data_IF_850989411604
#
_entry.id   IF_850989411604
#
_cell.length_a   1.000
_cell.length_b   1.000
_cell.length_c   1.000
_cell.angle_alpha   90.00
_cell.angle_beta   90.00
_cell.angle_gamma   90.00
#
_symmetry.space_group_name_H-M   'P 1'
#
loop_
_entity.id
_entity.type
_entity.pdbx_description
1 polymer ?
#
# COMPACT_ATOMS: atom_id res chain seq x y z
N UNK A 1 -40.27 -70.40 -29.51
CA UNK A 1 -39.85 -68.73 -29.54
C UNK A 1 -38.15 -68.64 -29.87
N UNK A 2 -38.37 -67.73 -30.44
CA UNK A 2 -36.75 -67.40 -30.80
C UNK A 2 -35.65 -66.78 -29.98
N UNK A 3 -34.83 -66.79 -29.50
CA UNK A 3 -34.14 -66.03 -27.63
C UNK A 3 -33.95 -64.65 -28.44
N UNK A 4 -33.83 -64.06 -27.13
CA UNK A 4 -34.11 -62.56 -27.59
C UNK A 4 -32.29 -62.17 -28.21
N UNK A 5 -32.45 -61.15 -28.72
CA UNK A 5 -31.21 -60.24 -29.85
C UNK A 5 -30.12 -59.87 -28.71
N UNK A 6 -28.98 -60.27 -28.98
CA UNK A 6 -27.75 -59.95 -27.85
C UNK A 6 -28.31 -58.09 -27.14
N UNK A 7 -27.58 -57.40 -26.80
CA UNK A 7 -27.54 -56.04 -26.32
C UNK A 7 -26.85 -55.31 -27.37
N UNK A 8 -26.94 -53.87 -27.71
CA UNK A 8 -26.17 -53.33 -28.45
C UNK A 8 -24.45 -53.22 -27.89
N UNK A 9 -23.79 -53.18 -28.37
CA UNK A 9 -22.50 -52.60 -28.11
C UNK A 9 -22.13 -51.86 -27.10
N UNK A 10 -21.77 -51.48 -26.06
CA UNK A 10 -21.62 -50.34 -25.08
C UNK A 10 -20.86 -49.25 -25.82
N UNK A 11 -21.24 -48.47 -26.34
CA UNK A 11 -20.61 -46.73 -26.64
C UNK A 11 -19.24 -47.25 -25.93
N UNK A 12 -18.40 -46.80 -26.57
CA UNK A 12 -17.17 -46.03 -25.39
C UNK A 12 -17.14 -45.18 -25.19
N UNK A 13 -16.99 -45.63 -23.86
CA UNK A 13 -17.24 -44.09 -22.62
C UNK A 13 -16.06 -42.94 -23.35
N UNK A 14 -16.96 -42.05 -23.37
CA UNK A 14 -16.81 -40.54 -23.62
C UNK A 14 -15.52 -39.78 -22.64
N UNK A 15 -14.19 -40.36 -23.23
CA UNK A 15 -12.96 -40.00 -22.68
C UNK A 15 -13.27 -38.36 -21.87
N UNK A 16 -14.13 -38.89 -20.80
CA UNK A 16 -14.21 -37.40 -19.99
C UNK A 16 -13.11 -36.44 -19.51
N UNK A 17 -12.88 -35.86 -19.82
CA UNK A 17 -11.35 -35.06 -19.95
C UNK A 17 -11.48 -34.42 -18.72
N UNK A 18 -11.30 -35.25 -17.39
CA UNK A 18 -11.16 -35.33 -16.20
C UNK A 18 -10.24 -33.97 -15.90
N UNK A 19 -10.37 -32.73 -15.60
CA UNK A 19 -9.38 -31.75 -15.83
C UNK A 19 -9.11 -31.68 -14.11
N UNK A 20 -8.30 -31.94 -13.80
CA UNK A 20 -7.27 -32.65 -12.88
C UNK A 20 -7.36 -31.66 -11.66
N UNK A 21 -8.31 -32.19 -11.04
CA UNK A 21 -9.13 -31.38 -9.49
C UNK A 21 -7.80 -30.86 -8.70
N UNK A 22 -6.53 -31.55 -8.59
CA UNK A 22 -5.46 -31.82 -8.10
C UNK A 22 -5.22 -30.38 -8.11
N UNK A 23 -5.17 -29.44 -7.38
CA UNK A 23 -3.98 -28.00 -7.46
C UNK A 23 -2.08 -28.24 -7.92
N UNK A 24 -2.13 -29.53 -7.10
CA UNK A 24 -0.15 -29.94 -7.46
C UNK A 24 -0.63 -30.17 -8.91
N UNK A 25 -1.05 -30.76 -9.57
CA UNK A 25 -1.16 -31.28 -10.61
C UNK A 25 -1.37 -30.15 -11.54
N UNK A 26 -2.27 -29.38 -11.23
CA UNK A 26 -2.30 -28.16 -12.03
C UNK A 26 -1.34 -27.33 -12.28
N UNK A 27 -0.93 -26.40 -11.11
CA UNK A 27 0.23 -25.89 -11.19
C UNK A 27 1.79 -26.52 -11.73
N UNK A 28 1.44 -27.89 -11.73
CA UNK A 28 3.12 -28.45 -12.16
C UNK A 28 3.18 -28.38 -13.89
N UNK A 29 1.84 -28.73 -14.12
CA UNK A 29 1.54 -28.36 -15.66
C UNK A 29 1.86 -27.36 -16.33
N UNK A 30 1.55 -26.22 -15.71
CA UNK A 30 1.07 -25.20 -16.39
C UNK A 30 2.71 -24.52 -15.85
N UNK A 31 3.16 -24.54 -14.74
CA UNK A 31 4.12 -24.11 -14.81
C UNK A 31 5.73 -24.91 -15.44
N UNK A 32 5.43 -25.95 -15.75
CA UNK A 32 6.05 -26.74 -17.03
C UNK A 32 6.21 -26.01 -18.23
N UNK A 33 4.67 -26.20 -19.12
CA UNK A 33 4.21 -25.17 -20.20
C UNK A 33 4.97 -23.87 -20.12
N UNK A 34 5.29 -22.96 -19.10
CA UNK A 34 5.76 -21.89 -18.68
C UNK A 34 7.57 -21.92 -19.07
N UNK A 35 8.02 -23.24 -18.45
CA UNK A 35 9.41 -22.86 -18.44
C UNK A 35 10.01 -23.60 -20.02
N UNK A 36 8.49 -24.60 -20.68
CA UNK A 36 9.07 -25.03 -21.98
C UNK A 36 8.77 -23.90 -22.88
N UNK A 37 8.17 -22.75 -22.72
CA UNK A 37 8.34 -21.45 -23.84
C UNK A 37 9.06 -20.61 -23.33
N UNK A 38 9.63 -19.98 -21.99
CA UNK A 38 10.09 -18.93 -21.90
C UNK A 38 11.63 -19.46 -21.60
N UNK A 39 11.57 -20.74 -21.35
CA UNK A 39 12.73 -20.97 -20.53
C UNK A 39 13.02 -20.73 -19.09
N UNK A 40 13.91 -21.21 -17.76
CA UNK A 40 13.82 -21.40 -16.54
C UNK A 40 14.38 -19.83 -15.89
N UNK A 41 15.60 -19.13 -16.97
CA UNK A 41 16.01 -17.89 -16.60
C UNK A 41 15.15 -16.81 -16.76
N UNK A 42 13.81 -17.04 -17.78
CA UNK A 42 12.97 -15.68 -18.20
C UNK A 42 11.89 -15.92 -17.53
N UNK A 43 11.47 -16.53 -16.99
CA UNK A 43 10.42 -16.66 -15.42
C UNK A 43 10.81 -15.55 -14.51
N UNK A 44 10.57 -14.64 -15.37
CA UNK A 44 10.84 -13.27 -13.81
C UNK A 44 9.65 -12.57 -14.15
N UNK A 45 8.67 -12.50 -12.60
CA UNK A 45 7.58 -12.42 -11.99
C UNK A 45 7.67 -10.90 -11.41
N UNK A 46 6.76 -10.64 -11.35
CA UNK A 46 6.51 -9.38 -10.02
C UNK A 46 7.40 -9.23 -8.98
N UNK A 47 7.81 -8.42 -8.66
CA UNK A 47 7.88 -7.98 -6.37
C UNK A 47 6.65 -8.37 -6.19
N UNK A 48 5.72 -7.20 -6.75
CA UNK A 48 4.58 -7.27 -5.82
C UNK A 48 3.23 -7.29 -6.25
N UNK A 49 2.68 -7.94 -5.91
CA UNK A 49 1.33 -8.76 -6.28
C UNK A 49 0.03 -8.39 -5.00
N UNK A 50 -1.19 -7.72 -5.68
CA UNK A 50 -2.55 -7.54 -5.43
C UNK A 50 -3.58 -8.10 -5.88
N UNK A 51 -3.68 -9.01 -5.12
CA UNK A 51 -4.76 -10.25 -4.89
C UNK A 51 -6.04 -9.25 -4.57
N UNK A 52 -7.00 -8.52 -5.62
CA UNK A 52 -8.07 -7.57 -5.34
C UNK A 52 -9.12 -8.71 -5.45
N UNK A 53 -9.44 -9.02 -4.37
CA UNK A 53 -11.43 -9.71 -4.19
C UNK A 53 -12.39 -8.72 -3.56
N UNK A 54 -14.02 -8.94 -3.69
CA UNK A 54 -15.02 -8.48 -3.63
C UNK A 54 -15.92 -9.06 -4.59
N UNK A 55 -17.46 -8.67 -3.72
CA UNK A 55 -18.49 -8.85 -4.14
C UNK A 55 -18.70 -8.58 -5.83
N UNK A 56 -19.58 -9.29 -6.48
CA UNK A 56 -20.06 -8.06 -7.54
C UNK A 56 -20.96 -6.76 -6.67
N UNK A 57 -20.79 -5.46 -7.36
CA UNK A 57 -20.88 -4.29 -7.15
C UNK A 57 -20.09 -3.76 -5.73
N UNK A 58 -19.13 -4.11 -5.61
CA UNK A 58 -18.14 -3.66 -4.55
C UNK A 58 -17.34 -3.09 -4.90
N UNK A 59 -17.34 -2.37 -6.17
CA UNK A 59 -16.88 -1.63 -6.99
C UNK A 59 -15.06 -1.81 -7.17
N UNK A 60 -14.62 -2.37 -6.96
CA UNK A 60 -13.16 -3.21 -8.04
C UNK A 60 -13.14 -2.69 -9.01
N UNK A 61 -14.38 -2.10 -9.92
CA UNK A 61 -13.02 -1.93 -11.59
C UNK A 61 -12.97 -0.25 -11.11
N UNK A 62 -13.71 0.20 -10.41
CA UNK A 62 -13.42 1.93 -10.03
C UNK A 62 -12.26 1.69 -8.69
N UNK A 63 -11.74 1.03 -8.22
CA UNK A 63 -10.77 1.29 -6.99
C UNK A 63 -9.94 0.66 -7.25
N UNK A 64 -9.52 -0.51 -8.52
CA UNK A 64 -8.63 -1.20 -8.86
C UNK A 64 -7.67 -0.45 -9.50
N UNK A 65 -7.77 0.57 -10.37
CA UNK A 65 -6.43 1.45 -10.71
C UNK A 65 -6.50 2.57 -9.84
N UNK A 66 -7.22 3.05 -8.91
CA UNK A 66 -6.56 3.48 -7.55
C UNK A 66 -6.05 3.17 -6.59
N UNK A 67 -5.94 1.84 -6.30
CA UNK A 67 -5.06 0.92 -5.66
C UNK A 67 -3.67 1.09 -6.26
N UNK A 68 -3.59 0.54 -7.72
CA UNK A 68 -2.42 0.61 -8.62
C UNK A 68 -1.82 1.73 -8.40
N UNK A 69 -2.07 3.33 -8.67
CA UNK A 69 -1.70 4.45 -7.85
C UNK A 69 -1.66 4.93 -6.72
N UNK A 70 -2.27 4.06 -5.83
CA UNK A 70 -1.70 4.86 -4.14
C UNK A 70 -0.38 3.77 -4.09
N UNK A 71 0.01 2.36 -4.61
CA UNK A 71 1.12 1.97 -4.56
C UNK A 71 2.09 2.31 -5.16
N UNK A 72 1.82 3.08 -6.25
CA UNK A 72 2.86 3.24 -7.47
C UNK A 72 3.18 2.47 -8.34
N UNK A 73 2.10 1.50 -8.73
CA UNK A 73 2.53 0.15 -9.40
C UNK A 73 1.65 1.32 -10.43
N UNK A 74 2.33 1.21 -11.66
CA UNK A 74 2.20 2.04 -13.31
C UNK A 74 1.36 0.98 -14.15
N UNK A 75 1.55 -0.07 -13.96
CA UNK A 75 1.07 -1.30 -14.83
C UNK A 75 -0.18 -1.40 -15.05
N UNK A 76 -1.10 -1.38 -15.64
CA UNK A 76 -2.47 -1.62 -16.12
C UNK A 76 -3.02 -2.92 -15.78
N UNK A 77 -3.71 -2.91 -14.40
CA UNK A 77 -4.27 -3.93 -13.86
C UNK A 77 -4.86 -5.43 -14.77
N UNK A 78 -4.44 -6.18 -14.21
CA UNK A 78 -5.01 -7.62 -14.74
C UNK A 78 -6.20 -8.13 -14.36
N UNK A 79 -7.47 -8.09 -15.27
CA UNK A 79 -8.68 -8.14 -14.85
C UNK A 79 -8.69 -9.94 -15.55
N UNK A 80 -8.91 -10.59 -14.36
CA UNK A 80 -9.57 -11.68 -15.09
C UNK A 80 -10.37 -12.04 -16.42
N UNK A 81 -11.43 -11.30 -16.20
CA UNK A 81 -12.24 -11.91 -17.43
C UNK A 81 -11.84 -11.12 -18.74
N UNK A 82 -11.14 -9.64 -18.58
CA UNK A 82 -10.81 -9.84 -19.90
C UNK A 82 -9.51 -10.57 -20.12
N UNK A 83 -8.91 -11.54 -19.52
CA UNK A 83 -8.03 -12.66 -20.19
C UNK A 83 -9.04 -13.50 -20.93
N UNK A 84 -10.25 -13.91 -19.64
CA UNK A 84 -10.79 -15.08 -21.03
C UNK A 84 -11.57 -14.92 -21.88
N UNK A 85 -11.88 -12.93 -22.68
CA UNK A 85 -11.81 -12.88 -23.70
C UNK A 85 -10.70 -12.26 -24.27
N UNK A 86 -9.12 -12.63 -24.34
CA UNK A 86 -8.53 -13.05 -25.28
C UNK A 86 -8.61 -13.57 -26.43
N UNK A 87 -7.63 -13.16 -27.44
CA UNK A 87 -7.76 -14.10 -28.73
C UNK A 87 -7.83 -15.78 -28.65
N UNK A 88 -6.52 -15.81 -27.35
CA UNK A 88 -5.86 -17.14 -26.77
C UNK A 88 -7.31 -17.73 -26.16
N UNK A 89 -7.56 -17.25 -25.33
CA UNK A 89 -9.13 -17.70 -24.45
C UNK A 89 -10.02 -18.03 -25.28
N UNK A 90 -10.14 -17.39 -26.76
CA UNK A 90 -11.29 -17.68 -27.32
C UNK A 90 -11.22 -18.71 -28.14
N UNK A 91 -9.66 -19.02 -28.78
CA UNK A 91 -9.55 -20.03 -29.05
C UNK A 91 -9.62 -21.56 -28.64
N UNK A 92 -9.42 -21.08 -27.36
CA UNK A 92 -9.55 -22.46 -26.51
C UNK A 92 -10.60 -23.07 -26.55
N UNK A 93 -11.72 -22.23 -26.12
CA UNK A 93 -13.20 -22.38 -26.05
C UNK A 93 -13.65 -22.97 -27.75
N UNK A 94 -13.13 -22.38 -28.56
CA UNK A 94 -13.89 -22.92 -29.71
C UNK A 94 -12.92 -24.04 -29.98
N UNK A 95 -12.62 -25.11 -29.60
CA UNK A 95 -11.58 -25.70 -29.58
C UNK A 95 -12.95 -26.93 -28.83
N UNK A 96 -13.73 -26.32 -28.32
CA UNK A 96 -14.40 -27.14 -27.70
C UNK A 96 -13.71 -27.17 -26.13
N UNK A 97 -12.82 -27.26 -25.65
CA UNK A 97 -12.07 -27.17 -23.85
C UNK A 97 -12.80 -26.42 -23.30
N UNK A 98 -13.46 -26.69 -22.27
CA UNK A 98 -13.72 -25.74 -21.04
C UNK A 98 -13.11 -25.30 -20.49
N UNK A 99 -13.06 -23.34 -20.14
CA UNK A 99 -12.16 -22.59 -19.09
C UNK A 99 -12.15 -23.38 -17.87
N UNK A 100 -11.25 -24.20 -17.41
CA UNK A 100 -11.33 -24.27 -16.34
C UNK A 100 -10.01 -23.81 -15.26
N UNK A 101 -9.60 -24.16 -14.24
CA UNK A 101 -9.28 -23.41 -13.23
C UNK A 101 -7.23 -23.67 -13.59
N UNK A 102 -7.19 -24.75 -14.45
CA UNK A 102 -5.92 -24.69 -15.21
C UNK A 102 -5.45 -23.86 -16.39
N UNK A 103 -6.71 -23.50 -17.43
CA UNK A 103 -6.54 -22.46 -18.61
C UNK A 103 -6.11 -21.29 -17.78
N UNK A 104 -7.40 -21.32 -17.01
CA UNK A 104 -7.32 -19.21 -16.25
C UNK A 104 -5.85 -19.27 -15.77
N UNK A 105 -5.34 -19.90 -14.68
CA UNK A 105 -3.90 -19.80 -14.07
C UNK A 105 -2.70 -19.58 -15.36
N UNK A 106 -2.66 -20.23 -16.17
CA UNK A 106 -2.09 -20.53 -17.38
C UNK A 106 -2.11 -19.09 -18.19
N UNK A 107 -3.35 -18.45 -18.32
CA UNK A 107 -3.14 -17.47 -18.85
C UNK A 107 -2.72 -16.19 -17.96
N UNK A 108 -3.20 -16.54 -17.01
CA UNK A 108 -2.34 -15.68 -15.43
C UNK A 108 -1.02 -15.23 -15.23
N UNK A 109 -0.59 -16.44 -15.57
CA UNK A 109 0.75 -16.46 -15.21
C UNK A 109 1.58 -15.92 -16.42
N UNK A 110 1.11 -16.50 -17.57
CA UNK A 110 1.71 -16.58 -18.79
C UNK A 110 1.35 -14.24 -19.06
N UNK A 111 0.21 -14.01 -18.64
CA UNK A 111 0.15 -12.40 -18.80
C UNK A 111 1.19 -11.64 -17.26
N UNK A 112 1.35 -12.16 -16.52
CA UNK A 112 1.88 -11.86 -14.91
C UNK A 112 3.35 -11.69 -15.44
N UNK A 113 4.13 -12.69 -16.45
CA UNK A 113 5.73 -12.37 -17.53
C UNK A 113 5.87 -11.09 -17.96
N UNK A 114 4.75 -10.56 -18.58
CA UNK A 114 5.20 -9.04 -19.24
C UNK A 114 6.07 -8.22 -18.70
N UNK A 115 6.97 -7.54 -19.22
CA UNK A 115 8.48 -6.44 -18.42
C UNK A 115 7.41 -5.47 -17.80
N UNK A 116 6.28 -5.07 -17.93
CA UNK A 116 5.38 -3.84 -17.52
C UNK A 116 5.10 -4.28 -15.90
N UNK A 117 4.81 -5.47 -15.60
CA UNK A 117 4.59 -6.08 -14.58
C UNK A 117 6.05 -6.15 -13.68
N UNK A 118 7.16 -6.17 -13.59
CA UNK A 118 8.44 -6.09 -13.45
C UNK A 118 8.17 -5.64 -11.29
N UNK A 119 7.82 -4.31 -11.63
CA UNK A 119 7.86 -3.64 -10.25
C UNK A 119 6.47 -4.30 -9.29
N UNK A 120 5.12 -4.20 -10.00
CA UNK A 120 4.16 -4.89 -9.31
C UNK A 120 3.00 -4.88 -10.02
N UNK A 121 1.88 -5.55 -9.96
CA UNK A 121 0.51 -5.82 -10.53
C UNK A 121 -0.49 -5.74 -9.69
N UNK A 122 -1.78 -5.52 -10.01
CA UNK A 122 -2.97 -5.59 -8.98
C UNK A 122 -3.62 -6.51 -9.36
N UNK A 123 -4.27 -7.82 -9.56
CA UNK A 123 -4.88 -8.69 -10.57
C UNK A 123 -6.35 -8.37 -9.46
N UNK A 124 -7.55 -8.18 -10.61
CA UNK A 124 -8.84 -8.11 -9.93
C UNK A 124 -8.96 -9.64 -10.10
N UNK A 125 -10.14 -9.95 -9.16
CA UNK A 125 -11.05 -11.05 -9.78
C UNK A 125 -10.07 -12.63 -9.81
N UNK A 126 -9.28 -12.65 -9.00
CA UNK A 126 -8.35 -14.21 -8.61
C UNK A 126 -7.55 -13.77 -7.12
N UNK A 127 -7.83 -15.25 -6.52
CA UNK A 127 -8.65 -16.43 -6.36
C UNK A 127 -10.00 -16.37 -6.45
N UNK A 128 -10.98 -17.52 -7.55
CA UNK A 128 -12.12 -17.80 -6.93
C UNK A 128 -12.46 -18.99 -6.50
N UNK A 129 -11.66 -20.00 -6.63
CA UNK A 129 -11.92 -20.99 -6.23
C UNK A 129 -10.59 -21.85 -4.91
N UNK A 130 -11.50 -22.58 -4.27
CA UNK A 130 -10.28 -23.36 -3.53
C UNK A 130 -9.09 -23.90 -4.23
N UNK A 131 -9.08 -24.59 -5.77
CA UNK A 131 -8.26 -24.73 -6.28
C UNK A 131 -7.48 -23.74 -6.72
N UNK A 132 -7.49 -22.78 -7.08
CA UNK A 132 -7.16 -21.67 -7.44
C UNK A 132 -6.02 -21.13 -6.12
N UNK A 133 -6.86 -20.83 -4.78
CA UNK A 133 -6.18 -20.75 -4.00
C UNK A 133 -4.94 -21.65 -3.50
N UNK A 134 -5.10 -22.67 -3.72
CA UNK A 134 -3.97 -23.83 -3.25
C UNK A 134 -2.83 -23.53 -4.50
N UNK A 135 -3.47 -23.15 -5.82
CA UNK A 135 -2.18 -23.14 -6.89
C UNK A 135 -1.30 -21.32 -6.67
N UNK A 136 -2.21 -20.88 -6.08
CA UNK A 136 -1.54 -19.27 -5.73
C UNK A 136 -0.15 -19.57 -4.38
N UNK A 137 -0.78 -20.37 -3.55
CA UNK A 137 0.36 -20.94 -2.45
C UNK A 137 1.45 -21.55 -2.79
N UNK A 138 1.19 -22.37 -3.61
CA UNK A 138 2.38 -23.22 -4.94
C UNK A 138 3.30 -22.04 -5.09
N UNK A 139 2.75 -21.56 -6.14
CA UNK A 139 3.23 -20.18 -6.99
C UNK A 139 4.22 -19.41 -5.95
N UNK A 140 3.52 -18.88 -4.89
CA UNK A 140 4.05 -18.17 -4.16
C UNK A 140 5.54 -19.03 -3.25
N UNK A 141 5.43 -20.18 -3.21
CA UNK A 141 6.65 -20.68 -2.58
C UNK A 141 7.49 -20.88 -3.68
N UNK A 142 7.06 -21.20 -4.91
CA UNK A 142 8.25 -21.17 -6.40
C UNK A 142 8.65 -19.94 -6.64
N UNK A 143 8.17 -18.82 -6.34
CA UNK A 143 8.92 -17.61 -6.45
C UNK A 143 9.83 -17.52 -5.47
N UNK A 144 10.38 -17.90 -4.23
CA UNK A 144 10.46 -17.75 -2.66
C UNK A 144 11.95 -18.86 -3.68
N UNK A 145 11.85 -19.88 -3.85
CA UNK A 145 12.85 -20.80 -4.35
C UNK A 145 13.34 -20.23 -5.23
N UNK A 146 13.11 -19.66 -6.44
CA UNK A 146 13.69 -18.68 -7.24
C UNK A 146 14.49 -17.58 -6.86
N UNK A 147 13.86 -17.08 -6.00
CA UNK A 147 14.58 -15.88 -5.03
C UNK A 147 15.99 -16.36 -4.39
N UNK A 148 15.77 -17.39 -3.71
CA UNK A 148 16.96 -18.31 -3.31
C UNK A 148 17.71 -18.62 -3.89
N UNK A 149 17.48 -19.39 -5.12
CA UNK A 149 18.80 -19.68 -5.92
C UNK A 149 18.91 -18.34 -6.74
N UNK A 150 18.36 -17.54 -6.76
CA UNK A 150 19.43 -16.54 -7.52
C UNK A 150 19.98 -15.21 -6.45
N UNK A 151 19.42 -15.26 -5.18
CA UNK A 151 20.08 -13.98 -4.62
C UNK A 151 21.62 -13.34 -4.64
N UNK A 152 22.53 -14.59 -4.72
CA UNK A 152 23.46 -14.46 -4.50
C UNK A 152 24.60 -14.25 -5.98
N UNK A 153 23.42 -14.35 -7.03
CA UNK A 153 23.99 -13.80 -8.54
C UNK A 153 23.75 -12.67 -9.20
N UNK A 154 24.20 -11.87 -10.14
CA UNK A 154 23.98 -11.17 -10.71
C UNK A 154 22.79 -10.99 -11.24
N UNK A 155 22.41 -11.94 -11.61
CA UNK A 155 20.24 -12.05 -11.53
C UNK A 155 19.02 -11.83 -10.53
N UNK A 156 20.43 -11.57 -9.31
CA UNK A 156 19.08 -11.16 -7.94
C UNK A 156 18.10 -9.91 -8.22
N UNK A 157 18.26 -9.20 -9.45
CA UNK A 157 17.64 -8.07 -9.60
C UNK A 157 16.23 -8.61 -9.98
N UNK A 158 16.16 -9.53 -10.86
CA UNK A 158 15.48 -10.20 -11.53
C UNK A 158 14.41 -10.96 -11.24
N UNK A 159 15.02 -11.45 -9.88
CA UNK A 159 14.42 -12.63 -9.11
C UNK A 159 14.22 -12.00 -7.47
N UNK A 160 13.28 -11.28 -7.11
CA UNK A 160 13.30 -10.39 -5.72
C UNK A 160 12.58 -11.17 -5.42
N UNK A 161 12.12 -11.06 -3.74
CA UNK A 161 11.78 -11.62 -2.89
C UNK A 161 10.25 -11.11 -3.20
N UNK A 162 9.03 -12.24 -3.44
CA UNK A 162 7.76 -12.01 -3.96
C UNK A 162 7.10 -11.40 -2.47
N UNK A 163 6.05 -10.40 -2.55
CA UNK A 163 5.41 -9.99 -1.86
C UNK A 163 3.75 -10.14 -2.39
N UNK A 164 3.36 -10.78 -1.70
CA UNK A 164 1.45 -11.42 -1.85
C UNK A 164 0.83 -10.45 -0.83
N UNK A 165 0.02 -9.97 -1.33
CA UNK A 165 -1.22 -8.95 -0.47
C UNK A 165 -2.43 -9.39 -1.06
N UNK A 166 -3.57 -9.67 -0.44
CA UNK A 166 -4.94 -9.90 -0.63
C UNK A 166 -5.72 -8.43 -0.02
N UNK A 167 -6.70 -7.86 -0.96
CA UNK A 167 -6.89 -6.77 -0.87
C UNK A 167 -8.53 -7.31 -1.12
N UNK A 168 -9.35 -7.14 -0.32
CA UNK A 168 -11.00 -7.60 -0.26
C UNK A 168 -11.93 -6.20 0.36
N UNK A 169 -12.56 -5.97 -1.34
CA UNK A 169 -13.53 -4.96 -1.38
C UNK A 169 -14.66 -5.71 -0.03
N UNK A 170 -15.14 -5.54 0.52
CA UNK A 170 -16.59 -5.55 1.37
C UNK A 170 -17.32 -4.54 1.20
N UNK A 171 -19.17 -5.55 1.33
CA UNK A 171 -20.32 -4.39 0.86
C UNK A 171 -21.22 -5.83 1.70
N UNK A 172 -22.09 -5.37 2.54
CA UNK A 172 -23.29 -6.16 2.30
C UNK A 172 -24.12 -6.77 1.06
N UNK A 173 -25.05 -8.20 1.10
CA UNK A 173 -25.61 -8.42 0.16
C UNK A 173 -26.82 -7.06 -0.79
N UNK A 174 -27.02 -6.44 0.45
CA UNK A 174 -28.15 -5.94 0.10
C UNK A 174 -27.35 -4.29 -0.68
N UNK A 175 -26.71 -3.90 0.04
CA UNK A 175 -25.62 -3.08 -1.01
C UNK A 175 -25.17 -3.36 -2.40
N UNK A 176 -24.93 -4.60 -2.43
CA UNK A 176 -24.30 -5.06 -3.58
C UNK A 176 -25.51 -5.37 -4.79
N UNK A 177 -26.39 -5.64 -4.30
CA UNK A 177 -27.86 -6.27 -4.99
C UNK A 177 -28.44 -4.57 -5.69
N UNK A 178 -28.85 -3.79 -4.88
CA UNK A 178 -28.61 -2.01 -4.77
C UNK A 178 -27.86 -1.67 -5.81
N UNK A 179 -26.63 -1.86 -5.82
CA UNK A 179 -25.82 -1.14 -6.84
C UNK A 179 -25.38 -2.16 -8.21
N UNK A 180 -25.82 -3.54 -8.07
CA UNK A 180 -26.13 -4.20 -9.30
C UNK A 180 -27.70 -3.73 -10.23
N UNK A 181 -28.31 -3.94 -9.18
CA UNK A 181 -29.95 -3.02 -9.99
C UNK A 181 -29.81 -1.97 -10.57
N UNK A 182 -28.69 -0.66 -9.83
CA UNK A 182 -28.55 0.96 -10.18
C UNK A 182 -27.95 0.36 -11.51
N UNK A 183 -26.62 0.06 -11.50
CA UNK A 183 -26.26 -0.10 -12.92
C UNK A 183 -26.96 -0.42 -14.19
N UNK A 184 -27.31 -1.94 -13.54
CA UNK A 184 -28.49 -2.36 -14.99
C UNK A 184 -29.35 -1.22 -15.50
N UNK A 185 -30.52 -0.85 -14.60
CA UNK A 185 -31.39 0.70 -14.59
C UNK A 185 -30.38 1.89 -15.60
N UNK A 186 -29.00 2.31 -15.26
CA UNK A 186 -28.47 3.19 -15.84
C UNK A 186 -27.66 2.95 -17.55
N UNK A 187 -27.02 1.60 -17.46
CA UNK A 187 -26.78 1.08 -18.64
C UNK A 187 -28.09 0.76 -20.21
N UNK A 188 -29.15 0.28 -19.21
CA UNK A 188 -30.47 0.86 -19.84
C UNK A 188 -31.24 2.16 -20.56
N UNK A 189 -30.87 3.17 -19.80
CA UNK A 189 -31.25 4.38 -19.88
C UNK A 189 -30.06 4.83 -20.67
N UNK A 190 -28.72 4.57 -20.73
CA UNK A 190 -27.67 5.03 -21.61
C UNK A 190 -27.97 4.17 -22.83
N UNK A 191 -28.01 2.95 -23.19
CA UNK A 191 -28.14 2.52 -24.48
C UNK A 191 -29.54 2.88 -25.11
N UNK A 192 -30.46 3.34 -24.21
CA UNK A 192 -31.57 4.03 -25.45
C UNK A 192 -31.27 5.09 -25.46
N UNK A 193 -30.73 5.96 -24.88
CA UNK A 193 -30.35 7.57 -25.41
C UNK A 193 -29.22 7.48 -25.93
N UNK A 194 -28.51 6.50 -26.43
CA UNK A 194 -27.48 6.10 -27.82
C UNK A 194 -28.30 5.51 -28.84
N UNK A 195 -29.53 4.62 -28.47
CA UNK A 195 -30.22 4.70 -29.64
C UNK A 195 -31.06 5.49 -30.88
N UNK A 196 -31.69 6.35 -29.92
CA UNK A 196 -32.69 7.25 -29.72
C UNK A 196 -31.41 8.73 -30.73
N UNK A 197 -30.61 9.34 -30.28
CA UNK A 197 -29.13 10.22 -30.39
C UNK A 197 -28.81 9.55 -31.42
N UNK A 198 -28.39 8.60 -31.74
CA UNK A 198 -27.35 8.06 -32.69
C UNK A 198 -25.91 8.10 -32.36
N UNK A 199 -25.72 8.81 -30.97
CA UNK A 199 -24.68 9.17 -30.74
C UNK A 199 -24.07 8.54 -29.68
N UNK A 200 -22.59 7.70 -29.70
CA UNK A 200 -22.21 6.77 -28.44
C UNK A 200 -22.38 5.77 -28.86
N UNK A 201 -22.10 4.97 -28.13
CA UNK A 201 -21.31 3.16 -28.51
C UNK A 201 -22.50 2.63 -27.01
N UNK A 202 -23.15 1.18 -27.73
CA UNK A 202 -23.99 1.01 -26.37
C UNK A 202 -22.93 0.31 -25.34
N UNK A 203 -23.38 -0.09 -23.55
CA UNK A 203 -22.85 -0.57 -22.86
C UNK A 203 -23.45 -2.04 -23.32
N UNK A 204 -22.28 -3.14 -22.63
CA UNK A 204 -23.12 -4.47 -22.59
C UNK A 204 -24.71 -4.56 -21.16
N UNK A 205 -25.15 -4.85 -21.89
CA UNK A 205 -26.38 -5.17 -20.83
C UNK A 205 -26.33 -6.48 -20.24
N UNK A 206 -26.38 -6.38 -19.12
CA UNK A 206 -25.96 -7.81 -18.12
C UNK A 206 -27.80 -8.41 -17.53
N UNK A 207 -28.10 -9.49 -18.20
CA UNK A 207 -29.24 -10.20 -17.88
C UNK A 207 -29.58 -9.99 -16.20
N UNK A 208 -28.37 -10.56 -15.60
CA UNK A 208 -27.94 -10.12 -13.99
C UNK A 208 -28.26 -9.16 -13.14
N UNK A 209 -28.04 -8.05 -13.99
CA UNK A 209 -28.63 -7.04 -13.07
C UNK A 209 -29.80 -6.19 -13.69
N UNK A 210 -30.84 -7.09 -14.04
CA UNK A 210 -32.15 -6.76 -14.36
C UNK A 210 -33.10 -7.10 -13.46
N UNK A 211 -32.27 -8.24 -12.25
CA UNK A 211 -33.04 -9.26 -11.54
C UNK A 211 -32.88 -9.40 -10.50
N UNK A 212 -33.21 -8.80 -9.26
CA UNK A 212 -32.76 -9.32 -7.31
C UNK A 212 -32.58 -10.44 -7.57
N UNK A 213 -33.14 -11.45 -7.65
CA UNK A 213 -33.13 -13.10 -7.07
C UNK A 213 -31.73 -13.66 -8.27
N UNK A 214 -31.45 -12.87 -9.19
CA UNK A 214 -29.84 -13.01 -9.85
C UNK A 214 -28.95 -12.53 -9.46
N UNK A 215 -29.01 -11.24 -8.77
CA UNK A 215 -28.24 -11.02 -8.08
C UNK A 215 -27.90 -10.90 -7.05
N UNK A 216 -29.26 -11.38 -6.26
CA UNK A 216 -28.57 -11.97 -4.73
C UNK A 216 -28.00 -13.59 -5.16
N UNK A 217 -27.87 -14.23 -6.13
CA UNK A 217 -27.36 -15.92 -6.44
C UNK A 217 -26.52 -15.29 -6.92
N UNK A 218 -25.45 -13.85 -7.54
CA UNK A 218 -24.03 -14.15 -7.48
C UNK A 218 -23.44 -13.62 -6.24
N UNK A 219 -24.16 -12.93 -5.58
CA UNK A 219 -23.80 -12.66 -3.91
C UNK A 219 -23.43 -14.05 -2.94
N UNK A 220 -24.66 -14.65 -3.20
CA UNK A 220 -24.07 -15.99 -3.03
C UNK A 220 -23.55 -16.96 -3.26
N UNK A 221 -23.14 -16.97 -4.29
CA UNK A 221 -21.72 -17.65 -5.08
C UNK A 221 -20.65 -17.10 -4.35
N UNK A 222 -20.37 -15.70 -4.45
CA UNK A 222 -19.29 -15.30 -4.13
C UNK A 222 -18.82 -15.56 -2.58
N UNK A 223 -19.84 -15.42 -1.78
CA UNK A 223 -19.94 -15.41 -0.33
C UNK A 223 -19.60 -16.87 -0.23
N UNK A 224 -20.05 -17.78 -0.98
CA UNK A 224 -20.59 -19.33 -0.50
C UNK A 224 -18.75 -19.84 -0.78
N UNK A 225 -18.20 -19.44 -2.06
CA UNK A 225 -16.80 -19.98 -2.69
C UNK A 225 -15.82 -19.18 -2.27
N UNK A 226 -15.72 -17.50 -2.45
CA UNK A 226 -14.97 -16.83 -3.11
C UNK A 226 -14.32 -16.21 -1.74
N UNK A 227 -15.17 -16.18 -0.81
CA UNK A 227 -14.84 -15.21 0.17
C UNK A 227 -14.10 -16.64 1.07
N UNK A 228 -14.55 -17.65 1.24
CA UNK A 228 -14.32 -18.51 2.07
C UNK A 228 -12.68 -18.71 1.53
N UNK A 229 -12.50 -19.17 -0.14
CA UNK A 229 -11.14 -19.04 -0.42
C UNK A 229 -10.41 -17.95 -0.41
N UNK A 230 -10.37 -16.93 -0.16
CA UNK A 230 -9.70 -15.70 0.32
C UNK A 230 -9.32 -15.50 1.26
N UNK A 231 -10.54 -16.24 2.64
CA UNK A 231 -10.20 -15.58 3.78
C UNK A 231 -8.82 -16.92 4.35
N UNK A 232 -8.88 -17.94 4.09
CA UNK A 232 -8.07 -18.65 3.81
C UNK A 232 -6.83 -18.38 3.75
N UNK A 233 -6.65 -17.54 2.88
CA UNK A 233 -5.11 -16.44 2.56
C UNK A 233 -4.86 -15.70 3.64
N UNK A 234 -5.86 -15.62 4.61
CA UNK A 234 -5.25 -14.58 5.68
C UNK A 234 -4.18 -14.83 6.53
N UNK A 235 -4.00 -16.81 6.75
CA UNK A 235 -3.00 -16.72 7.71
C UNK A 235 -1.39 -16.88 7.13
N UNK A 236 -1.49 -16.49 5.81
CA UNK A 236 -0.54 -16.61 5.10
C UNK A 236 0.14 -15.52 4.61
N UNK A 237 -0.74 -14.74 3.58
CA UNK A 237 -0.61 -12.98 3.33
C UNK A 237 -1.03 -11.87 3.62
N UNK A 238 -0.69 -11.30 3.65
CA UNK A 238 -0.89 -9.53 4.27
C UNK A 238 -1.87 -9.80 3.86
N UNK A 239 -3.33 -9.32 4.62
CA UNK A 239 -4.87 -9.17 4.58
C UNK A 239 -5.08 -7.84 4.51
N UNK A 240 -5.82 -7.02 3.25
CA UNK A 240 -6.45 -6.01 3.47
C UNK A 240 -8.07 -5.96 4.02
N UNK A 241 -8.95 -6.09 4.63
CA UNK A 241 -10.34 -6.15 4.78
C UNK A 241 -11.04 -4.54 4.31
N UNK A 242 -11.14 -4.07 3.60
CA UNK A 242 -11.90 -2.70 3.23
C UNK A 242 -13.25 -2.63 3.47
N UNK A 243 -13.72 -2.09 3.77
CA UNK A 243 -14.80 -1.75 3.46
C UNK A 243 -15.66 -0.32 2.74
N UNK A 244 -16.45 -1.40 1.70
CA UNK A 244 -16.67 -0.62 0.40
C UNK A 244 -18.08 0.22 0.63
N UNK A 245 -18.69 0.04 1.40
CA UNK A 245 -20.27 0.34 1.71
C UNK A 245 -20.88 1.43 1.68
N UNK A 246 -19.87 2.70 1.50
CA UNK A 246 -20.13 4.23 1.72
C UNK A 246 -19.50 4.63 0.12
N UNK A 247 -19.49 5.97 -0.27
CA UNK A 247 -19.32 6.61 -0.84
C UNK A 247 -18.13 6.26 -1.72
N UNK A 248 -17.54 6.96 -2.96
CA UNK A 248 -16.19 6.59 -3.72
C UNK A 248 -15.17 7.15 -3.33
N UNK A 249 -15.42 8.47 -2.26
CA UNK A 249 -14.69 8.88 -1.59
C UNK A 249 -14.43 8.44 0.01
N UNK A 250 -15.37 8.05 0.29
CA UNK A 250 -15.12 7.11 1.38
C UNK A 250 -14.42 5.86 1.44
N UNK A 251 -14.95 4.88 0.42
CA UNK A 251 -14.31 4.00 0.04
C UNK A 251 -12.74 4.21 -0.41
N UNK A 252 -12.57 5.24 -1.37
CA UNK A 252 -10.90 5.66 -1.58
C UNK A 252 -9.89 6.31 0.22
N UNK A 253 -10.77 6.70 1.45
CA UNK A 253 -10.26 6.95 2.32
C UNK A 253 -9.73 5.83 2.71
N UNK A 254 -10.62 4.88 2.63
CA UNK A 254 -10.56 3.31 3.45
C UNK A 254 -9.47 2.42 2.94
N UNK A 255 -9.10 2.77 1.71
CA UNK A 255 -7.95 1.98 0.91
C UNK A 255 -6.83 2.95 1.43
N UNK A 256 -6.89 4.03 1.45
CA UNK A 256 -5.42 5.02 1.92
C UNK A 256 -5.29 4.39 3.46
N UNK A 257 -6.16 4.52 4.60
CA UNK A 257 -5.62 4.20 5.37
C UNK A 257 -5.29 2.68 5.71
N UNK A 258 -5.80 2.29 5.04
CA UNK A 258 -5.78 0.41 5.25
C UNK A 258 -4.33 -0.48 4.36
N UNK A 259 -4.04 0.30 3.43
CA UNK A 259 -2.41 0.42 2.81
C UNK A 259 -1.30 1.29 3.05
N UNK A 260 -2.15 2.41 3.65
CA UNK A 260 -1.18 3.12 4.75
C UNK A 260 -0.21 3.04 6.08
N UNK A 261 -0.94 2.13 6.48
CA UNK A 261 -1.03 2.01 8.17
C UNK A 261 0.08 0.67 7.31
N UNK A 262 0.81 0.10 6.81
CA UNK A 262 1.21 -1.27 6.38
C UNK A 262 2.83 -0.67 5.56
N UNK A 263 2.75 0.38 5.52
CA UNK A 263 3.90 0.55 4.79
C UNK A 263 5.46 0.55 5.85
N UNK A 264 4.82 0.72 6.68
CA UNK A 264 6.22 0.86 8.06
C UNK A 264 6.38 -1.06 7.99
N UNK A 265 6.04 -1.99 7.85
CA UNK A 265 5.90 -3.39 7.87
C UNK A 265 6.42 -4.12 6.58
N UNK A 266 6.86 -3.43 5.39
CA UNK A 266 6.55 -4.19 4.33
C UNK A 266 8.64 -4.37 4.20
N UNK A 267 9.11 -4.28 5.26
CA UNK A 267 10.98 -4.63 5.20
C UNK A 267 11.04 -5.78 5.13
N UNK A 268 11.93 -6.43 4.80
CA UNK A 268 12.32 -7.74 5.10
C UNK A 268 12.81 -8.01 6.68
N UNK A 269 12.51 -8.89 6.99
CA UNK A 269 13.14 -9.61 8.69
C UNK A 269 14.28 -9.28 8.50
N UNK A 270 15.33 -9.15 7.76
CA UNK A 270 16.43 -8.56 8.04
C UNK A 270 16.19 -7.21 8.35
N UNK A 271 15.98 -6.21 7.56
CA UNK A 271 15.66 -4.93 7.10
C UNK A 271 14.74 -4.32 8.91
N UNK A 272 13.90 -5.17 9.11
CA UNK A 272 13.16 -4.68 9.86
C UNK A 272 13.62 -5.05 11.54
N UNK A 273 14.41 -6.02 11.41
CA UNK A 273 15.64 -5.98 12.35
C UNK A 273 16.55 -5.58 12.86
N UNK A 274 16.85 -4.25 11.93
CA UNK A 274 17.81 -3.71 12.15
C UNK A 274 17.51 -2.11 12.32
N UNK A 275 15.85 -2.00 11.42
CA UNK A 275 15.39 -0.62 12.33
C UNK A 275 14.08 -0.36 13.09
N UNK A 276 13.86 -1.55 13.86
CA UNK A 276 12.89 -1.59 14.76
C UNK A 276 12.98 -1.02 16.12
N UNK A 277 14.51 -0.64 16.34
CA UNK A 277 15.12 -0.11 17.07
C UNK A 277 14.57 1.52 17.60
N UNK A 278 14.58 2.07 15.93
CA UNK A 278 14.13 3.41 15.98
C UNK A 278 12.53 3.41 15.87
N UNK A 279 11.96 3.92 17.30
CA UNK A 279 10.84 4.64 17.02
C UNK A 279 9.84 5.01 15.86
N UNK A 280 8.82 4.72 15.79
CA UNK A 280 7.80 5.61 14.24
C UNK A 280 7.64 7.03 15.05
N UNK A 281 7.51 8.04 14.31
CA UNK A 281 7.46 9.35 14.40
C UNK A 281 6.18 10.08 15.27
N UNK A 282 5.27 9.22 14.78
CA UNK A 282 3.78 8.78 15.45
C UNK A 282 4.11 8.56 17.15
N UNK A 283 4.53 7.70 17.22
CA UNK A 283 5.03 6.94 18.84
C UNK A 283 6.06 8.01 19.68
N UNK A 284 6.78 8.28 18.53
CA UNK A 284 7.24 9.49 19.50
C UNK A 284 6.66 10.82 19.89
N UNK A 285 5.48 11.07 18.98
CA UNK A 285 4.15 12.30 19.09
C UNK A 285 3.48 11.68 20.75
N UNK A 286 3.05 10.14 20.76
CA UNK A 286 2.41 10.28 21.75
C UNK A 286 2.11 10.55 23.19
N UNK A 287 3.51 10.60 23.54
CA UNK A 287 3.53 10.67 24.47
C UNK A 287 4.29 12.18 24.96
N UNK A 288 4.61 12.61 24.20
CA UNK A 288 5.94 13.86 23.95
C UNK A 288 5.33 15.44 25.18
N UNK A 289 3.54 15.35 24.55
CA UNK A 289 3.28 16.57 25.88
C UNK A 289 3.53 16.12 27.34
N UNK A 290 3.17 14.51 27.57
CA UNK A 290 3.17 14.41 28.74
C UNK A 290 4.50 14.68 29.35
N UNK A 291 5.76 13.91 28.72
CA UNK A 291 6.70 13.82 28.97
C UNK A 291 7.43 15.22 28.88
N UNK A 292 6.79 16.34 27.91
CA UNK A 292 7.15 17.50 28.27
C UNK A 292 6.69 18.43 29.71
N UNK A 293 5.79 18.42 29.76
CA UNK A 293 5.36 19.02 31.52
C UNK A 293 5.46 18.60 32.23
N UNK A 294 5.90 16.67 32.17
CA UNK A 294 6.47 16.58 33.96
C UNK A 294 8.68 17.19 33.64
N UNK A 295 8.94 17.01 32.67
CA UNK A 295 9.91 18.12 32.11
C UNK A 295 9.78 19.30 33.11
N UNK A 296 8.86 20.24 32.67
CA UNK A 296 8.68 21.85 33.10
C UNK A 296 8.52 21.65 34.30
N UNK A 297 7.94 21.00 34.93
CA UNK A 297 7.95 20.59 36.53
C UNK A 297 8.84 20.17 37.07
N UNK A 298 9.25 19.38 36.50
CA UNK A 298 11.50 19.24 37.44
C UNK A 298 12.11 20.23 37.18
N UNK A 299 11.84 20.85 35.89
CA UNK A 299 12.97 22.27 35.86
C UNK A 299 12.83 23.25 36.97
N UNK A 300 11.66 23.28 37.64
CA UNK A 300 10.91 24.23 38.41
C UNK A 300 11.18 23.95 40.16
N UNK A 301 11.48 22.46 40.23
CA UNK A 301 11.19 21.78 41.54
C UNK A 301 12.98 21.43 41.67
N UNK A 302 13.71 21.10 41.13
CA UNK A 302 15.20 20.74 40.83
C UNK A 302 15.96 21.90 40.77
N UNK A 303 15.80 22.91 39.67
CA UNK A 303 16.46 23.77 39.18
C UNK A 303 15.89 25.06 38.77
N UNK A 304 15.37 25.33 40.11
CA UNK A 304 14.58 26.73 40.04
C UNK A 304 15.89 28.03 39.08
N UNK A 305 16.69 27.99 40.24
CA UNK A 305 17.39 29.18 39.76
C UNK A 305 18.15 29.33 38.37
N UNK A 306 18.51 28.18 37.84
CA UNK A 306 18.58 27.62 36.28
C UNK A 306 17.65 28.21 35.18
N UNK A 307 16.59 27.69 35.71
CA UNK A 307 14.83 28.08 34.99
C UNK A 307 14.66 29.27 34.71
N UNK A 308 14.50 29.98 36.04
CA UNK A 308 14.30 31.84 36.07
C UNK A 308 15.33 32.17 34.85
N UNK A 309 16.45 32.02 34.92
CA UNK A 309 17.37 32.96 34.09
C UNK A 309 16.97 32.47 32.79
N UNK A 310 16.88 31.17 32.35
CA UNK A 310 16.45 30.43 31.06
C UNK A 310 15.19 31.39 30.47
N UNK A 311 13.85 30.96 31.65
CA UNK A 311 12.79 32.49 31.36
C UNK A 311 12.86 33.51 30.72
N UNK A 312 14.14 33.90 31.55
CA UNK A 312 14.24 35.82 31.56
C UNK A 312 15.21 35.90 29.78
N UNK A 313 15.96 34.65 29.71
CA UNK A 313 16.38 35.27 28.36
C UNK A 313 15.28 35.00 27.41
N UNK A 314 14.34 34.33 27.45
CA UNK A 314 13.30 33.89 26.57
C UNK A 314 12.24 35.38 26.82
N UNK A 315 12.11 36.08 27.93
CA UNK A 315 11.21 37.32 27.43
C UNK A 315 11.63 38.16 26.85
N UNK A 316 13.28 38.16 27.62
CA UNK A 316 13.78 39.44 27.57
C UNK A 316 14.39 39.53 26.06
N UNK A 317 15.27 38.70 25.35
CA UNK A 317 15.95 38.86 24.66
C UNK A 317 14.80 37.64 23.20
N UNK A 318 14.59 36.68 23.12
CA UNK A 318 13.69 35.97 22.37
C UNK A 318 11.75 36.48 21.65
N UNK A 319 11.64 36.58 22.82
CA UNK A 319 9.95 37.05 22.63
C UNK A 319 9.65 38.41 21.87
N UNK A 320 10.84 39.93 21.97
CA UNK A 320 11.10 40.61 21.35
C UNK A 320 10.99 40.43 19.83
N UNK A 321 12.20 39.65 19.58
CA UNK A 321 12.54 39.76 18.68
C UNK A 321 11.20 38.63 17.57
N UNK A 322 10.60 37.52 18.01
CA UNK A 322 9.09 36.89 18.09
C UNK A 322 8.30 37.97 17.44
N UNK A 323 8.57 39.04 18.39
CA UNK A 323 7.27 40.13 17.95
C UNK A 323 7.10 41.01 16.90
N UNK A 324 8.63 41.41 16.58
CA UNK A 324 9.26 42.22 15.66
C UNK A 324 8.74 41.64 14.26
N UNK A 325 8.67 40.40 13.61
CA UNK A 325 8.91 38.96 12.64
C UNK A 325 7.60 38.48 12.69
N UNK A 326 6.52 38.70 13.55
CA UNK A 326 5.23 37.97 13.91
C UNK A 326 4.37 37.56 12.57
N UNK A 327 4.64 38.38 11.65
CA UNK A 327 3.52 38.26 10.36
C UNK A 327 4.55 37.11 9.57
N UNK A 328 5.81 37.12 9.82
CA UNK A 328 6.54 36.16 9.34
C UNK A 328 6.57 34.82 9.03
N UNK A 329 6.27 34.28 10.69
CA UNK A 329 6.25 33.09 10.93
C UNK A 329 7.42 32.87 11.56
N UNK A 330 8.35 33.17 11.52
CA UNK A 330 9.60 32.79 11.43
C UNK A 330 10.56 34.10 12.14
N UNK A 331 11.50 33.41 12.83
CA UNK A 331 12.79 34.25 13.55
C UNK A 331 14.18 33.85 13.92
N UNK A 332 14.74 34.19 13.53
CA UNK A 332 16.29 34.00 13.49
C UNK A 332 17.13 34.95 14.67
N UNK A 333 17.98 34.37 15.31
CA UNK A 333 18.46 34.84 16.56
C UNK A 333 19.86 34.57 17.00
N UNK A 334 21.09 35.29 16.82
CA UNK A 334 22.25 34.68 17.45
C UNK A 334 22.76 35.16 18.34
N UNK A 335 22.78 34.57 19.17
CA UNK A 335 23.80 34.84 20.50
C UNK A 335 25.01 34.49 20.93
N UNK A 336 25.79 34.97 21.90
CA UNK A 336 26.89 34.14 22.77
C UNK A 336 26.85 34.42 24.26
N UNK A 337 25.63 34.27 24.54
CA UNK A 337 24.98 34.19 26.07
C UNK A 337 25.39 32.91 26.37
N UNK A 338 26.66 32.76 27.06
CA UNK A 338 27.44 32.07 28.24
C UNK A 338 26.29 30.80 28.88
N UNK A 339 24.84 31.69 29.39
CA UNK A 339 23.96 30.50 29.47
C UNK A 339 23.67 29.56 28.99
N UNK A 340 23.75 29.61 27.55
CA UNK A 340 23.53 28.38 26.56
C UNK A 340 24.59 27.63 26.52
N UNK A 341 25.81 27.77 27.16
CA UNK A 341 26.66 27.02 27.32
C UNK A 341 26.32 25.99 28.10
N UNK A 342 25.75 25.67 28.93
CA UNK A 342 25.00 24.66 29.70
C UNK A 342 23.74 23.70 28.67
N UNK A 343 24.06 22.42 28.85
CA UNK A 343 23.56 21.78 27.99
C UNK A 343 21.57 21.60 28.70
N UNK A 344 21.82 21.43 29.78
CA UNK A 344 20.32 21.74 30.33
C UNK A 344 19.44 23.08 30.16
N UNK A 345 20.37 24.24 29.95
CA UNK A 345 19.72 25.49 29.99
C UNK A 345 19.50 25.33 28.60
N UNK A 346 20.31 24.78 27.58
CA UNK A 346 19.53 25.12 26.25
C UNK A 346 18.63 23.98 25.85
N UNK A 347 18.10 22.70 26.71
CA UNK A 347 16.88 22.21 26.67
C UNK A 347 15.85 23.01 27.16
N UNK A 348 15.95 23.33 28.35
CA UNK A 348 14.77 24.04 29.63
C UNK A 348 14.04 25.14 28.34
N UNK A 349 15.15 25.83 27.67
CA UNK A 349 15.20 26.90 26.43
C UNK A 349 13.28 26.23 25.43
N UNK A 350 14.58 25.01 24.59
CA UNK A 350 13.87 24.43 24.19
C UNK A 350 12.15 23.61 24.40
N UNK A 351 12.18 23.46 25.63
CA UNK A 351 11.10 22.64 26.06
C UNK A 351 9.97 23.81 26.74
N UNK A 352 10.59 24.81 27.27
CA UNK A 352 9.54 26.31 27.38
C UNK A 352 9.29 26.72 25.89
N UNK A 353 9.72 26.71 24.95
CA UNK A 353 9.49 27.55 23.77
C UNK A 353 8.00 26.71 23.40
N UNK A 354 8.40 25.10 23.10
CA UNK A 354 8.11 24.45 22.62
C UNK A 354 6.45 24.16 23.41
N UNK A 355 6.43 24.30 24.53
CA UNK A 355 5.19 24.56 25.40
C UNK A 355 4.18 25.57 24.90
N UNK A 356 4.81 26.72 24.79
CA UNK A 356 4.43 27.78 23.94
C UNK A 356 3.75 27.69 22.57
N UNK A 357 3.93 26.76 21.74
CA UNK A 357 3.92 26.28 20.68
C UNK A 357 4.44 27.31 19.38
N UNK A 358 6.22 27.27 20.28
CA UNK A 358 6.74 27.96 18.83
C UNK A 358 7.64 26.37 18.96
N UNK A 359 8.20 26.27 17.50
CA UNK A 359 8.62 25.48 16.82
C UNK A 359 10.60 25.82 17.09
N UNK A 360 11.12 25.28 17.81
CA UNK A 360 12.24 26.07 17.90
C UNK A 360 13.80 24.81 17.42
N UNK A 361 14.48 25.56 16.60
CA UNK A 361 15.84 24.55 16.38
C UNK A 361 16.94 25.53 17.04
N UNK A 362 17.97 24.82 17.26
CA UNK A 362 19.28 25.62 17.70
C UNK A 362 20.61 25.07 17.29
N UNK A 363 21.89 25.92 16.57
CA UNK A 363 22.73 25.52 15.38
C UNK A 363 23.88 26.25 16.67
N UNK A 364 24.82 25.40 17.15
CA UNK A 364 25.79 26.34 17.73
C UNK A 364 27.29 25.81 16.90
N UNK A 365 27.39 27.08 16.18
CA UNK A 365 28.72 27.74 15.70
C UNK A 365 29.93 28.06 16.54
N UNK A 366 30.78 26.79 15.90
CA UNK A 366 32.13 26.82 16.85
C UNK A 366 33.40 27.87 15.94
N UNK A 367 33.75 28.57 16.18
CA UNK A 367 34.64 29.51 15.69
C UNK A 367 36.32 30.08 16.51
N UNK A 368 37.22 29.67 15.71
CA UNK A 368 38.28 29.73 16.74
C UNK A 368 39.00 31.32 16.52
N UNK A 369 38.90 32.42 17.07
CA UNK A 369 39.48 33.51 17.04
C UNK A 369 40.40 33.82 17.92
N UNK A 370 41.88 34.38 16.70
CA UNK A 370 42.75 34.75 17.03
C UNK A 370 42.90 35.75 18.15
N UNK A 371 43.65 35.20 19.84
CA UNK A 371 43.50 36.44 20.62
C UNK A 371 45.60 36.85 20.71
N UNK A 372 46.06 35.84 20.81
CA UNK A 372 47.40 36.33 21.01
C UNK A 372 48.49 35.64 20.31
N UNK A 373 49.43 35.88 19.75
CA UNK A 373 50.92 35.39 18.66
C UNK A 373 51.62 35.08 19.94
N UNK A 374 52.43 34.31 20.30
CA UNK A 374 53.77 33.59 20.90
C UNK A 374 55.16 34.19 20.38
N UNK A 375 55.30 35.16 20.73
CA UNK A 375 56.84 35.78 19.90
C UNK A 375 57.47 34.92 19.63
N UNK A 376 58.02 33.78 20.37
CA UNK A 376 59.21 33.00 20.50
C UNK A 376 58.75 31.48 19.55
N UNK A 377 57.62 31.30 19.79
CA UNK A 377 56.98 29.53 18.99
C UNK A 377 56.37 30.18 17.61
N UNK A 378 56.26 31.84 17.16
CA UNK A 378 54.89 32.20 16.63
C UNK A 378 53.71 31.80 16.10
N UNK A 379 53.33 30.93 17.43
CA UNK A 379 52.21 29.79 17.59
C UNK A 379 50.73 30.94 18.12
N UNK A 380 49.80 31.18 17.04
CA UNK A 380 48.78 32.01 17.22
C UNK A 380 48.05 30.91 18.22
N UNK A 381 47.85 31.94 19.62
CA UNK A 381 46.85 31.28 20.67
C UNK A 381 45.04 32.16 20.02
N UNK A 382 44.11 31.14 19.85
CA UNK A 382 43.22 31.29 19.79
C UNK A 382 42.10 31.39 21.17
N UNK A 383 41.13 31.51 20.78
CA UNK A 383 40.00 31.32 21.93
C UNK A 383 39.11 30.89 21.08
N UNK A 384 38.12 29.92 21.41
CA UNK A 384 37.52 29.36 20.51
C UNK A 384 35.96 30.01 20.79
N UNK A 385 35.07 30.78 20.09
CA UNK A 385 34.13 31.78 19.82
C UNK A 385 32.70 30.42 19.85
N UNK A 386 31.95 30.47 20.73
CA UNK A 386 30.32 30.17 20.49
C UNK A 386 29.76 30.65 20.22
N UNK A 387 28.68 30.85 19.00
CA UNK A 387 27.54 31.30 18.55
C UNK A 387 26.24 30.26 18.38
N UNK A 388 25.60 30.59 19.43
CA UNK A 388 24.05 29.85 19.57
C UNK A 388 22.73 31.00 18.31
N UNK A 389 22.91 29.95 17.16
CA UNK A 389 21.92 30.02 16.17
C UNK A 389 20.81 29.51 16.16
N UNK A 390 19.36 30.57 16.69
CA UNK A 390 18.03 29.76 17.13
C UNK A 390 17.60 29.93 16.12
N UNK A 391 16.85 29.49 15.63
CA UNK A 391 15.79 29.32 14.70
C UNK A 391 14.19 29.33 15.12
N UNK A 392 13.22 30.24 15.13
CA UNK A 392 12.34 29.96 15.41
C UNK A 392 11.07 30.02 14.65
N UNK A 393 10.06 28.89 14.79
CA UNK A 393 8.94 28.82 13.44
C UNK A 393 7.55 28.90 14.30
N UNK A 394 6.26 29.62 14.03
CA UNK A 394 5.20 29.40 14.25
C UNK A 394 4.21 30.02 14.00
N UNK A 395 3.01 30.08 13.74
CA UNK A 395 2.30 30.03 12.87
C UNK A 395 1.47 31.70 12.11
N UNK A 396 1.97 32.49 11.13
CA UNK A 396 2.02 33.82 10.92
C UNK A 396 0.97 34.54 11.02
N UNK A 397 0.50 35.64 11.58
CA UNK A 397 -0.37 36.12 11.82
C UNK A 397 -0.56 36.76 10.23
N UNK A 398 -2.16 36.39 9.92
CA UNK A 398 -2.63 36.97 8.82
C UNK A 398 -2.83 38.62 8.58
N UNK A 399 -2.02 38.74 7.78
CA UNK A 399 -1.96 40.54 7.45
C UNK A 399 -3.48 41.17 6.73
N UNK A 400 -3.88 40.50 5.94
CA UNK A 400 -5.33 40.94 5.42
C UNK A 400 -6.70 40.23 5.79
N UNK A 401 -7.97 40.16 7.24
CA UNK A 401 -8.76 39.54 7.30
C UNK A 401 -9.80 40.83 6.28
N UNK A 402 -9.72 39.88 4.90
CA UNK A 402 -10.68 40.77 3.87
C UNK A 402 -10.47 40.65 2.83
N UNK A 403 -11.27 39.42 2.19
CA UNK A 403 -11.91 39.08 1.17
C UNK A 403 -12.52 37.86 1.31
#
# INVERSE_FOLDING_TARGET
>A
MPPPPPPPPARPAASGDLDPKDPQLIFQAVWDDLKQQYGAENLKFPREFIWLGGAPGAGKGTNTPFIARLRGIDADPVVISGLLTSPRAVALKNAGKMVGDREVIGLLFDELLKPEYHDGVVVDGFPRTQVQVECLKLFYHRLLGLHDEHRATPQARDFRKPMFRIALLYVSEDVSVARQIKRGEEIRRHNQLVREAGIGKPLEERVTDLDVQLCRGRYRTFSESTFAALQSLRQIFHFHFIDAEGDLAEVQRNIEKEFGYQSSLELSQEVFDLVRAIPVASQLAAHARQELVERLDSYEEEHRPLFEKVVRLITDKLIPVVKAHAFTGHARFNTEDELLDDPLALRMMIDVMSERGFHTSVDIHKMDVPVRVNPETWEICCRTKKVYRIEVRYQPSDIRRGH
#
